data_IF_728707141373
#
_entry.id   IF_728707141373
#
_cell.length_a   1.000
_cell.length_b   1.000
_cell.length_c   1.000
_cell.angle_alpha   90.00
_cell.angle_beta   90.00
_cell.angle_gamma   90.00
#
_symmetry.space_group_name_H-M   'P 1'
#
loop_
_entity.id
_entity.type
_entity.pdbx_description
1 polymer ?
#
# COMPACT_ATOMS: atom_id res chain seq x y z
N UNK A 1 12.38 -1.29 20.19
CA UNK A 1 13.64 0.05 19.86
C UNK A 1 13.58 0.35 18.40
N UNK A 2 13.02 0.50 17.05
CA UNK A 2 13.45 0.51 16.06
C UNK A 2 15.08 1.20 15.55
N UNK A 3 15.86 0.17 14.91
CA UNK A 3 16.99 0.82 14.55
C UNK A 3 17.26 2.20 13.95
N UNK A 4 18.23 2.91 14.17
CA UNK A 4 18.34 4.72 13.68
C UNK A 4 18.20 4.64 12.29
N UNK A 5 17.60 3.22 11.54
CA UNK A 5 17.31 3.59 10.39
C UNK A 5 16.16 3.60 9.94
N UNK A 6 15.58 4.10 9.54
CA UNK A 6 13.72 4.07 8.71
C UNK A 6 13.54 3.08 8.24
N UNK A 7 14.16 2.78 7.13
CA UNK A 7 14.30 1.40 6.20
C UNK A 7 15.18 0.04 7.35
N UNK A 8 14.33 -0.72 6.80
CA UNK A 8 15.18 -2.02 6.67
C UNK A 8 14.57 -3.19 5.51
N UNK A 9 15.86 -3.46 5.09
CA UNK A 9 15.88 -4.40 4.17
C UNK A 9 15.85 -5.52 4.53
N UNK A 10 14.59 -6.34 4.30
CA UNK A 10 14.70 -7.79 4.51
C UNK A 10 15.06 -8.55 3.61
N UNK A 11 16.33 -8.89 4.13
CA UNK A 11 17.65 -9.91 3.22
C UNK A 11 17.12 -11.89 2.91
N UNK A 12 15.85 -11.98 3.74
CA UNK A 12 15.76 -13.52 3.97
C UNK A 12 14.37 -13.02 3.40
N UNK A 13 13.74 -12.36 2.93
CA UNK A 13 12.27 -12.71 1.79
C UNK A 13 12.84 -12.12 0.41
N UNK A 14 12.79 -13.28 -0.14
CA UNK A 14 12.62 -12.94 -1.60
C UNK A 14 11.60 -13.49 -2.63
N UNK A 15 10.36 -12.65 -3.50
CA UNK A 15 9.55 -13.26 -4.16
C UNK A 15 10.17 -13.44 -5.59
N UNK A 16 9.63 -13.97 -6.54
CA UNK A 16 9.79 -14.01 -8.08
C UNK A 16 9.09 -12.88 -8.40
N UNK A 17 9.35 -11.68 -9.19
CA UNK A 17 9.44 -10.08 -9.39
C UNK A 17 8.45 -10.73 -10.99
N UNK A 18 8.93 -11.42 -11.73
CA UNK A 18 8.18 -11.83 -12.90
C UNK A 18 7.15 -12.74 -12.49
N UNK A 19 6.48 -13.41 -11.51
CA UNK A 19 5.53 -14.01 -11.36
C UNK A 19 4.64 -12.86 -10.69
N UNK A 20 5.22 -11.53 -9.91
CA UNK A 20 4.47 -10.95 -9.29
C UNK A 20 3.80 -9.73 -10.50
N UNK A 21 4.96 -9.55 -11.50
CA UNK A 21 4.26 -8.65 -12.91
C UNK A 21 3.04 -9.52 -13.17
N UNK A 22 3.38 -10.95 -13.90
CA UNK A 22 1.97 -11.54 -14.34
C UNK A 22 0.71 -11.56 -13.00
N UNK A 23 1.18 -11.73 -12.15
CA UNK A 23 -0.06 -11.81 -11.16
C UNK A 23 -0.72 -9.88 -11.29
N UNK A 24 0.11 -9.26 -11.01
CA UNK A 24 -0.15 -7.48 -11.56
C UNK A 24 -0.99 -7.61 -12.51
N UNK A 25 -0.31 -8.17 -13.76
CA UNK A 25 -1.49 -7.98 -15.01
C UNK A 25 -2.65 -8.78 -15.10
N UNK A 26 -2.45 -9.80 -14.68
CA UNK A 26 -3.92 -10.19 -14.03
C UNK A 26 -5.06 -10.17 -13.27
N UNK A 27 -4.62 -8.78 -12.05
CA UNK A 27 -5.56 -7.75 -11.32
C UNK A 27 -6.01 -6.99 -12.03
N UNK A 28 -5.31 -6.50 -12.93
CA UNK A 28 -5.93 -4.93 -13.39
C UNK A 28 -6.85 -5.18 -14.57
N UNK A 29 -6.99 -6.87 -15.04
CA UNK A 29 -7.86 -7.21 -16.15
C UNK A 29 -9.22 -7.60 -15.20
N UNK A 30 -8.91 -7.97 -14.25
CA UNK A 30 -10.59 -8.09 -13.04
C UNK A 30 -11.16 -6.96 -12.72
N UNK A 31 -9.85 -6.03 -11.90
CA UNK A 31 -10.37 -4.63 -11.08
C UNK A 31 -9.10 -3.02 -11.93
N UNK A 32 -10.44 -2.27 -12.15
CA UNK A 32 -9.41 -1.12 -12.30
C UNK A 32 -8.79 -0.26 -10.44
N UNK A 33 -7.93 0.44 -11.22
CA UNK A 33 -7.61 0.96 -9.83
C UNK A 33 -8.65 2.04 -9.36
N UNK A 34 -8.84 2.03 -8.00
CA UNK A 34 -9.65 3.10 -7.36
C UNK A 34 -8.38 4.34 -7.22
N UNK A 35 -8.68 5.40 -7.58
CA UNK A 35 -9.11 6.65 -7.33
C UNK A 35 -9.29 6.87 -5.80
N UNK A 36 -8.88 6.48 -4.68
CA UNK A 36 -9.63 7.11 -3.47
C UNK A 36 -9.56 9.27 -3.67
N UNK A 37 -10.73 9.34 -3.25
CA UNK A 37 -11.31 10.61 -2.89
C UNK A 37 -10.82 12.16 -4.27
N UNK A 38 -11.22 11.53 -5.30
CA UNK A 38 -11.31 12.14 -6.45
C UNK A 38 -10.12 12.29 -7.09
N UNK A 39 -10.04 13.56 -7.80
CA UNK A 39 -9.22 14.43 -8.81
C UNK A 39 -7.86 14.29 -8.23
N UNK A 40 -7.39 14.67 -6.82
CA UNK A 40 -5.96 15.23 -6.43
C UNK A 40 -5.56 13.99 -5.66
N UNK A 41 -5.86 12.96 -5.87
CA UNK A 41 -5.22 11.73 -4.42
C UNK A 41 -4.79 11.35 -5.72
N UNK A 42 -2.84 11.09 -5.42
CA UNK A 42 -2.14 10.44 -6.54
C UNK A 42 -2.28 8.83 -5.48
N UNK A 43 -3.12 8.44 -5.29
CA UNK A 43 -3.38 6.84 -4.83
C UNK A 43 -4.27 6.06 -5.92
N UNK A 44 -3.48 5.90 -6.40
CA UNK A 44 -4.29 4.61 -7.33
C UNK A 44 -4.16 3.08 -6.34
N UNK A 45 -5.04 2.44 -6.13
CA UNK A 45 -5.12 1.54 -5.54
C UNK A 45 -6.06 0.29 -5.92
N UNK A 46 -5.54 -1.12 -5.75
CA UNK A 46 -6.57 -1.96 -6.02
C UNK A 46 -6.03 -2.59 -4.50
N UNK A 47 -6.82 -3.00 -3.51
CA UNK A 47 -7.13 -3.67 -2.86
C UNK A 47 -7.13 -5.58 -2.99
N UNK A 48 -6.27 -6.07 -2.38
CA UNK A 48 -5.70 -7.44 -2.12
C UNK A 48 -6.62 -8.20 -1.04
N UNK A 49 -6.95 -7.69 0.28
CA UNK A 49 -7.49 -7.77 1.69
C UNK A 49 -8.69 -6.75 1.57
N UNK A 50 -10.00 -7.29 2.33
CA UNK A 50 -10.68 -6.48 2.45
C UNK A 50 -11.38 -6.98 4.68
N UNK A 51 -11.91 -6.14 4.77
CA UNK A 51 -12.94 -6.00 6.04
C UNK A 51 -13.66 -7.76 6.06
N UNK A 52 -13.79 -8.94 6.97
CA UNK A 52 -14.27 -10.10 6.64
C UNK A 52 -15.42 -9.90 7.40
N UNK A 53 -16.38 -9.91 5.78
CA UNK A 53 -17.71 -9.89 5.73
C UNK A 53 -18.02 -8.66 5.33
N UNK A 54 -17.47 -7.69 5.02
CA UNK A 54 -17.60 -6.14 4.36
C UNK A 54 -17.38 -6.01 2.72
N UNK A 55 -17.96 -6.69 1.63
CA UNK A 55 -16.60 -7.24 0.04
C UNK A 55 -16.92 -5.44 -0.19
N UNK A 56 -17.12 -4.32 0.37
CA UNK A 56 -17.12 -2.75 -0.10
C UNK A 56 -16.20 -1.73 0.56
N UNK A 57 -15.49 -2.55 1.55
CA UNK A 57 -14.20 -2.15 2.35
C UNK A 57 -13.03 -2.17 1.94
N UNK A 58 -12.95 -2.21 0.11
CA UNK A 58 -11.87 -2.45 -0.86
C UNK A 58 -11.86 -0.98 -1.24
N UNK A 59 -12.71 0.33 -1.30
CA UNK A 59 -12.81 1.59 -2.46
C UNK A 59 -12.88 2.78 -1.48
N UNK A 60 -12.77 3.92 -2.04
CA UNK A 60 -12.99 5.01 -1.42
C UNK A 60 -12.41 5.23 0.01
N UNK A 61 -13.60 5.59 0.79
CA UNK A 61 -12.44 5.68 2.47
C UNK A 61 -11.91 5.04 2.52
N UNK A 62 -11.71 3.77 2.45
CA UNK A 62 -10.99 2.49 2.63
C UNK A 62 -9.42 2.51 2.54
N UNK A 63 -9.52 3.50 1.38
CA UNK A 63 -7.93 3.10 0.89
C UNK A 63 -7.41 4.11 1.43
N UNK A 64 -7.99 5.22 2.48
CA UNK A 64 -7.12 6.73 3.00
C UNK A 64 -6.22 6.35 3.81
N UNK A 65 -5.27 7.12 4.46
CA UNK A 65 -4.92 6.59 5.48
C UNK A 65 -4.93 7.88 6.32
N UNK A 66 -4.64 7.17 7.96
CA UNK A 66 -5.18 7.91 9.28
C UNK A 66 -4.88 9.21 9.29
N UNK A 67 -3.70 9.77 9.01
CA UNK A 67 -3.20 10.68 9.06
C UNK A 67 -3.03 11.71 7.25
N UNK A 68 -3.03 12.88 7.62
CA UNK A 68 -3.01 13.52 6.25
C UNK A 68 -2.53 15.08 6.31
N UNK A 69 -1.46 15.41 5.52
CA UNK A 69 -1.50 17.36 5.49
C UNK A 69 -2.31 17.78 4.83
N UNK A 70 -3.20 18.92 5.22
CA UNK A 70 -3.50 19.69 4.52
C UNK A 70 -3.05 20.89 3.87
N UNK A 71 -3.25 21.19 3.11
CA UNK A 71 -2.69 22.74 2.20
C UNK A 71 -2.72 23.81 3.12
N UNK A 72 -3.54 24.02 4.22
CA UNK A 72 -4.10 25.24 5.23
C UNK A 72 -3.57 25.18 6.49
N UNK A 73 -2.79 23.67 6.47
CA UNK A 73 -2.45 23.15 7.92
C UNK A 73 -1.10 23.77 8.34
N UNK A 74 -0.54 24.62 7.57
CA UNK A 74 1.14 24.73 7.76
C UNK A 74 2.27 23.57 7.59
N UNK A 75 1.67 22.71 6.89
CA UNK A 75 2.35 21.31 6.64
C UNK A 75 2.09 20.54 7.74
N UNK A 76 1.26 20.89 8.76
CA UNK A 76 0.52 19.72 10.10
C UNK A 76 0.39 18.98 9.73
N UNK A 77 0.46 17.97 10.15
CA UNK A 77 -0.52 16.43 10.00
C UNK A 77 -2.04 16.72 10.81
N UNK A 78 -2.69 16.26 9.91
CA UNK A 78 -4.18 16.35 11.00
C UNK A 78 -4.75 14.81 10.90
N UNK A 79 -5.32 14.44 11.78
CA UNK A 79 -5.76 12.64 12.19
C UNK A 79 -7.26 13.09 11.33
N UNK A 80 -7.86 12.18 10.76
CA UNK A 80 -9.23 11.90 9.96
C UNK A 80 -9.61 11.00 11.14
N UNK A 81 -11.24 11.89 11.22
CA UNK A 81 -11.87 11.48 12.14
C UNK A 81 -12.59 10.20 12.23
N UNK A 82 -12.98 9.96 10.51
CA UNK A 82 -13.34 8.59 10.23
C UNK A 82 -12.19 7.50 9.33
N UNK A 83 -10.75 7.85 9.90
CA UNK A 83 -10.16 7.10 9.37
C UNK A 83 -10.84 5.34 10.02
N UNK A 84 -10.13 4.13 8.93
CA UNK A 84 -10.44 2.77 9.18
C UNK A 84 -9.28 2.32 9.68
N UNK A 85 -9.12 1.62 10.96
CA UNK A 85 -8.25 0.66 11.47
C UNK A 85 -8.16 -0.24 10.19
N UNK A 86 -6.44 -0.09 9.84
CA UNK A 86 -6.06 -1.34 8.44
C UNK A 86 -6.08 -2.40 9.53
N UNK A 87 -5.71 -3.01 10.54
CA UNK A 87 -6.05 -4.19 11.17
C UNK A 87 -7.26 -5.17 11.08
N UNK A 88 -8.11 -4.68 10.97
CA UNK A 88 -9.66 -4.98 10.21
C UNK A 88 -9.78 -6.02 9.00
N UNK A 89 -8.77 -5.82 8.24
CA UNK A 89 -8.31 -6.20 6.84
C UNK A 89 -7.83 -7.70 7.38
N UNK A 90 -8.85 -8.69 7.33
CA UNK A 90 -8.14 -9.90 7.67
C UNK A 90 -8.58 -10.87 6.51
N UNK A 91 -9.57 -10.82 5.35
CA UNK A 91 -10.11 -11.32 4.12
C UNK A 91 -9.28 -11.31 3.23
N UNK A 92 -8.72 -12.21 2.61
CA UNK A 92 -7.95 -12.18 1.47
C UNK A 92 -9.05 -12.21 0.01
N UNK A 93 -8.57 -10.82 -1.14
CA UNK A 93 -10.30 -11.27 -1.98
C UNK A 93 -9.85 -12.05 -2.65
N UNK A 94 -11.11 -13.24 -2.87
CA UNK A 94 -11.28 -14.61 -3.33
C UNK A 94 -10.76 -14.43 -5.03
N UNK A 95 -11.23 -13.16 -5.31
CA UNK A 95 -10.95 -13.14 -7.17
C UNK A 95 -9.20 -13.57 -7.54
N UNK A 96 -8.62 -13.52 -6.14
CA UNK A 96 -7.42 -12.99 -6.96
C UNK A 96 -6.42 -14.34 -6.08
N UNK A 97 -7.30 -15.24 -5.50
CA UNK A 97 -6.89 -16.40 -5.01
C UNK A 97 -5.46 -17.15 -5.96
N UNK A 98 -6.22 -17.27 -6.88
CA UNK A 98 -5.30 -18.03 -8.31
C UNK A 98 -3.81 -16.95 -9.19
N UNK A 99 -3.47 -16.35 -8.24
CA UNK A 99 -2.45 -15.15 -8.28
C UNK A 99 -1.61 -15.28 -7.50
N UNK A 100 -0.30 -14.83 -8.28
CA UNK A 100 1.33 -14.92 -6.98
C UNK A 100 0.50 -14.18 -6.18
N UNK A 101 -0.26 -13.19 -6.03
CA UNK A 101 -0.27 -12.63 -4.74
C UNK A 101 -1.12 -13.19 -3.66
N UNK A 102 -1.62 -14.23 -3.79
CA UNK A 102 -2.13 -15.31 -2.78
C UNK A 102 -1.05 -15.78 -2.06
N UNK A 103 -0.10 -16.45 -2.68
CA UNK A 103 1.58 -16.80 -2.12
C UNK A 103 2.12 -15.84 -1.68
N UNK A 104 2.28 -14.82 -1.79
CA UNK A 104 2.99 -13.08 -1.29
C UNK A 104 2.23 -13.58 -0.11
N UNK A 105 0.97 -12.93 -0.02
CA UNK A 105 0.11 -12.29 1.14
C UNK A 105 0.45 -13.89 2.31
N UNK A 106 0.03 -15.11 1.87
CA UNK A 106 0.32 -16.11 2.64
C UNK A 106 1.56 -15.97 3.84
N UNK A 107 2.59 -16.16 2.80
CA UNK A 107 4.24 -15.82 2.86
C UNK A 107 4.53 -14.93 4.40
N UNK A 108 4.07 -13.54 3.91
CA UNK A 108 4.01 -12.87 4.72
C UNK A 108 3.69 -13.11 5.78
N UNK A 109 2.17 -13.17 5.76
CA UNK A 109 0.81 -13.41 7.12
C UNK A 109 1.60 -14.37 8.35
N UNK A 110 2.36 -15.68 7.34
CA UNK A 110 3.45 -16.42 8.64
C UNK A 110 4.09 -15.60 9.54
N UNK A 111 4.64 -14.29 9.33
CA UNK A 111 5.97 -14.19 9.78
C UNK A 111 5.34 -12.71 10.61
N UNK A 112 4.48 -11.86 9.75
CA UNK A 112 3.86 -10.43 10.45
C UNK A 112 2.18 -10.85 10.23
N UNK A 113 1.66 -9.87 11.21
CA UNK A 113 0.12 -9.46 11.33
C UNK A 113 0.12 -8.87 10.47
N UNK A 114 -0.88 -9.12 9.17
CA UNK A 114 -1.49 -7.92 7.80
C UNK A 114 -2.35 -7.15 8.61
N UNK A 115 -1.92 -5.56 8.22
CA UNK A 115 -3.01 -5.38 7.99
C UNK A 115 -3.58 -4.74 6.64
N UNK A 116 -4.43 -3.68 6.22
CA UNK A 116 -4.53 -3.72 4.83
C UNK A 116 -3.32 -3.85 3.17
N UNK A 117 -3.51 -4.74 2.97
CA UNK A 117 -2.38 -4.95 1.77
C UNK A 117 -3.40 -4.71 0.71
N UNK A 118 -2.46 -4.04 0.02
CA UNK A 118 -2.50 -3.32 -1.95
C UNK A 118 -1.68 -2.84 -2.41
N UNK A 119 -2.12 -3.09 -3.78
CA UNK A 119 -1.23 -2.92 -5.00
C UNK A 119 -1.25 -1.61 -5.02
N UNK A 120 -0.35 -0.65 -5.18
CA UNK A 120 -0.19 0.95 -5.65
C UNK A 120 0.26 1.26 -6.70
N UNK A 121 -0.54 2.16 -7.48
CA UNK A 121 0.40 2.38 -8.46
C UNK A 121 0.78 4.16 -8.50
N UNK A 122 2.09 4.42 -8.61
CA UNK A 122 1.93 6.16 -9.00
C UNK A 122 2.40 6.32 -10.02
N UNK A 123 1.11 7.54 -10.75
CA UNK A 123 1.83 8.40 -12.02
C UNK A 123 2.84 8.78 -11.95
N UNK A 124 3.42 8.98 -13.21
CA UNK A 124 4.54 10.04 -13.42
C UNK A 124 4.57 11.06 -13.00
N UNK A 125 5.18 11.74 -12.31
CA UNK A 125 5.43 13.22 -11.91
C UNK A 125 4.89 13.05 -10.97
N UNK A 126 4.21 12.01 -10.01
CA UNK A 126 3.60 12.48 -8.93
C UNK A 126 3.58 12.11 -7.60
N UNK A 127 3.36 12.43 -6.52
CA UNK A 127 4.23 12.06 -5.19
C UNK A 127 3.04 12.23 -4.07
N UNK A 128 3.20 11.59 -3.20
CA UNK A 128 2.09 11.92 -1.81
C UNK A 128 2.16 13.25 -1.36
N UNK A 129 1.64 13.59 -0.69
CA UNK A 129 1.99 14.59 0.37
C UNK A 129 2.53 13.86 1.31
N UNK A 130 3.52 14.83 2.20
CA UNK A 130 4.11 14.43 3.71
C UNK A 130 2.99 14.23 4.42
N UNK A 131 3.39 12.88 4.90
CA UNK A 131 2.35 12.19 6.08
C UNK A 131 3.27 11.65 7.24
N UNK A 132 2.78 10.90 8.01
CA UNK A 132 3.62 9.91 9.10
C UNK A 132 2.75 8.77 9.13
N UNK A 133 2.57 7.39 8.65
CA UNK A 133 2.50 6.16 8.59
C UNK A 133 2.52 5.96 10.34
N UNK A 134 1.46 5.35 10.89
CA UNK A 134 1.50 5.30 12.61
C UNK A 134 1.83 3.70 12.80
N UNK A 135 2.18 2.89 11.77
CA UNK A 135 2.38 1.47 11.73
C UNK A 135 3.23 1.44 10.77
N UNK A 136 4.50 -0.01 10.89
CA UNK A 136 5.31 -0.21 9.85
C UNK A 136 4.55 -0.41 8.26
N UNK A 137 5.23 -0.07 7.75
CA UNK A 137 4.95 -0.60 6.30
C UNK A 137 5.64 -1.57 5.52
N UNK A 138 5.45 -2.38 4.84
CA UNK A 138 5.94 -3.70 4.16
C UNK A 138 6.07 -2.46 2.58
N UNK A 139 6.41 -2.90 1.61
CA UNK A 139 7.12 -2.66 0.48
C UNK A 139 7.54 -3.60 -0.40
N UNK A 140 6.88 -3.60 -1.48
CA UNK A 140 7.78 -4.92 -2.12
C UNK A 140 7.88 -4.56 -3.63
N UNK A 141 8.48 -3.48 -4.62
CA UNK A 141 9.06 -2.87 -5.76
C UNK A 141 8.36 -4.35 -6.49
N UNK A 142 7.41 -3.84 -7.70
CA UNK A 142 7.34 -4.80 -8.88
C UNK A 142 7.65 -4.45 -10.30
N UNK A 143 7.00 -3.26 -10.74
CA UNK A 143 8.16 -2.68 -11.53
C UNK A 143 7.86 -0.91 -10.96
N UNK A 144 9.68 -0.87 -11.46
CA UNK A 144 9.86 0.69 -10.77
C UNK A 144 11.28 0.66 -11.90
N UNK A 145 11.54 2.06 -11.65
CA UNK A 145 12.83 2.70 -12.84
C UNK A 145 13.37 3.88 -12.05
N UNK A 146 14.02 4.32 -12.61
CA UNK A 146 15.76 5.05 -11.84
C UNK A 146 14.84 6.39 -11.10
N UNK A 147 14.09 6.89 -11.41
CA UNK A 147 13.37 8.23 -10.69
C UNK A 147 12.58 7.39 -9.56
N UNK A 148 11.84 6.37 -9.52
CA UNK A 148 11.16 6.09 -8.68
C UNK A 148 11.74 6.04 -7.23
N UNK A 149 11.35 7.07 -6.18
CA UNK A 149 12.04 7.50 -4.96
C UNK A 149 11.37 7.41 -3.88
N UNK A 150 11.64 6.96 -3.20
CA UNK A 150 11.29 7.15 -1.33
C UNK A 150 11.49 8.22 -0.59
N UNK A 151 10.97 9.29 -0.25
CA UNK A 151 11.71 10.13 0.82
C UNK A 151 11.09 9.96 1.98
N UNK A 152 11.74 9.55 3.11
CA UNK A 152 11.84 9.01 4.51
C UNK A 152 12.49 10.00 5.00
N UNK A 153 11.74 10.70 6.57
CA UNK A 153 12.75 11.91 6.81
C UNK A 153 13.47 12.97 6.02
N UNK A 154 15.02 12.95 5.91
CA UNK A 154 15.83 13.76 4.87
C UNK A 154 16.66 13.09 3.93
N UNK A 155 16.10 11.19 3.55
CA UNK A 155 16.75 10.17 2.82
C UNK A 155 15.58 9.97 2.03
N UNK A 156 17.02 9.96 0.53
CA UNK A 156 15.49 9.51 -0.55
C UNK A 156 16.37 7.93 -1.12
N UNK A 157 15.21 6.85 -1.17
CA UNK A 157 15.67 5.50 -1.57
C UNK A 157 14.88 5.41 -2.80
N UNK A 158 16.17 4.87 -3.34
CA UNK A 158 15.63 3.78 -5.08
C UNK A 158 14.62 2.64 -4.67
N UNK A 159 13.50 2.79 -4.81
CA UNK A 159 12.18 1.59 -4.71
C UNK A 159 12.85 0.81 -5.69
#
# INVERSE_FOLDING_TARGET
MFPDNNIIKLKNIKFDIEKLTEAYRKIVQIKKFDNAGGVVTNICSISLNRIEGDPQSTEGKYSWGRYWTRPDSNGKEVERADFIDENKFSEFIPEFSNTYFKYVYDEISNIYKLGRTRVLKKEPRSTLSWHKDPEPRLHIPIITNYGCRMVIEDRAYHM
#
